data_IF_260775263510
#
_entry.id   IF_260775263510
#
_cell.length_a   1.000
_cell.length_b   1.000
_cell.length_c   1.000
_cell.angle_alpha   90.00
_cell.angle_beta   90.00
_cell.angle_gamma   90.00
#
_symmetry.space_group_name_H-M   'P 1'
#
loop_
_entity.id
_entity.type
_entity.pdbx_description
1 polymer ?
#
# COMPACT_ATOMS: atom_id res chain seq x y z
N UNK A 1 -17.17 -2.75 13.70
CA UNK A 1 -17.10 -2.50 12.20
C UNK A 1 -17.89 -1.93 11.47
N UNK A 2 -17.31 -0.64 11.16
CA UNK A 2 -18.43 0.28 10.10
C UNK A 2 -19.17 -0.67 8.96
N UNK A 3 -20.19 -1.30 9.10
CA UNK A 3 -20.78 -1.96 7.61
C UNK A 3 -20.50 -1.27 6.32
N UNK A 4 -19.55 -0.99 5.97
CA UNK A 4 -19.07 -0.22 4.69
C UNK A 4 -20.33 -0.63 3.44
N UNK A 5 -21.29 -0.04 3.10
CA UNK A 5 -21.59 -0.72 1.56
C UNK A 5 -20.55 -0.13 0.87
N UNK A 6 -20.72 -0.31 -0.67
CA UNK A 6 -19.75 -0.27 -1.63
C UNK A 6 -19.62 1.43 -2.10
N UNK A 7 -20.79 2.24 -1.90
CA UNK A 7 -20.91 3.71 -2.04
C UNK A 7 -19.73 4.09 -0.75
N UNK A 8 -20.18 3.62 0.32
CA UNK A 8 -19.20 4.46 1.32
C UNK A 8 -17.92 3.90 1.50
N UNK A 9 -17.50 3.11 1.12
CA UNK A 9 -16.34 2.49 0.57
C UNK A 9 -15.59 3.08 -0.22
N UNK A 10 -16.12 3.14 -1.79
CA UNK A 10 -15.33 4.17 -2.30
C UNK A 10 -15.68 5.48 -2.39
N UNK A 11 -16.13 6.47 -0.97
CA UNK A 11 -16.13 7.75 -1.25
C UNK A 11 -15.57 7.65 0.01
N UNK A 12 -14.73 6.67 0.77
CA UNK A 12 -13.88 6.39 1.77
C UNK A 12 -12.75 6.63 1.15
N UNK A 13 -12.63 5.63 -0.18
CA UNK A 13 -11.33 5.30 -0.98
C UNK A 13 -11.14 6.77 -1.80
N UNK A 14 -11.92 7.47 -2.02
CA UNK A 14 -11.87 8.46 -2.86
C UNK A 14 -11.42 10.03 -1.62
N UNK A 15 -11.65 9.96 -0.79
CA UNK A 15 -11.12 10.67 0.65
C UNK A 15 -9.59 10.61 1.17
N UNK A 16 -9.52 9.60 0.91
CA UNK A 16 -7.90 8.68 1.06
C UNK A 16 -7.43 9.15 0.49
N UNK A 17 -7.28 9.19 -1.27
CA UNK A 17 -6.60 9.33 -2.57
C UNK A 17 -6.59 10.86 -2.43
N UNK A 18 -7.58 12.03 -2.10
CA UNK A 18 -7.54 13.09 -1.83
C UNK A 18 -6.71 13.66 -0.94
N UNK A 19 -6.37 13.06 0.39
CA UNK A 19 -5.44 13.50 1.29
C UNK A 19 -4.03 12.89 0.78
N UNK A 20 -3.56 11.60 0.24
CA UNK A 20 -2.34 11.51 -0.42
C UNK A 20 -2.34 12.20 -1.67
N UNK A 21 -3.13 12.72 -2.25
CA UNK A 21 -2.62 13.94 -3.51
C UNK A 21 -2.07 15.19 -2.22
N UNK A 22 -3.04 15.57 -1.05
CA UNK A 22 -2.76 16.93 -0.74
C UNK A 22 -1.59 16.68 0.40
N UNK A 23 -0.91 15.18 0.53
CA UNK A 23 -0.05 15.10 1.27
C UNK A 23 -0.08 15.14 2.82
N UNK A 24 -1.49 15.01 3.23
CA UNK A 24 -1.86 15.50 4.51
C UNK A 24 -1.29 13.97 5.50
N UNK A 25 -0.50 14.35 6.53
CA UNK A 25 -0.21 13.50 7.76
C UNK A 25 -0.58 12.63 7.89
N UNK A 26 -2.00 12.30 7.99
CA UNK A 26 -3.01 11.61 8.16
C UNK A 26 -3.70 10.42 7.66
N UNK A 27 -2.81 11.19 5.97
CA UNK A 27 -3.03 9.88 5.06
C UNK A 27 -2.44 8.51 5.51
N UNK A 28 -1.13 8.13 5.71
CA UNK A 28 -0.46 6.83 5.97
C UNK A 28 -1.14 6.20 7.09
N UNK A 29 -1.67 6.62 8.52
CA UNK A 29 -2.39 5.99 9.06
C UNK A 29 -3.41 5.81 8.82
N UNK A 30 -4.74 6.30 8.34
CA UNK A 30 -5.66 6.14 7.68
C UNK A 30 -6.23 5.33 6.43
N UNK A 31 -4.86 5.14 5.66
CA UNK A 31 -5.03 4.10 4.53
C UNK A 31 -4.64 3.06 4.90
N UNK A 32 -3.91 2.20 6.37
CA UNK A 32 -3.19 1.39 6.62
C UNK A 32 -4.38 0.72 7.42
N UNK A 33 -5.02 1.41 8.36
CA UNK A 33 -6.44 0.94 9.14
C UNK A 33 -7.42 0.44 8.32
N UNK A 34 -7.52 0.97 7.02
CA UNK A 34 -8.35 0.99 5.57
C UNK A 34 -8.23 -0.30 5.49
N UNK A 35 -7.19 -0.92 4.95
CA UNK A 35 -6.91 -1.87 4.30
C UNK A 35 -6.65 -3.22 4.99
N UNK A 36 -6.13 -2.86 6.61
CA UNK A 36 -5.70 -4.12 7.49
C UNK A 36 -7.06 -4.16 7.84
N UNK A 37 -8.03 -3.18 8.09
CA UNK A 37 -9.67 -4.09 8.86
C UNK A 37 -10.69 -4.29 7.83
N UNK A 38 -10.80 -4.07 6.52
CA UNK A 38 -11.19 -4.06 5.49
C UNK A 38 -10.92 -5.25 4.55
N UNK A 39 -11.91 -5.80 3.93
CA UNK A 39 -11.92 -6.46 2.77
C UNK A 39 -11.93 -5.77 1.39
N UNK A 40 -11.37 -5.04 0.74
CA UNK A 40 -11.40 -4.16 0.00
C UNK A 40 -12.36 -4.85 -1.12
N UNK A 41 -12.42 -6.54 -1.51
CA UNK A 41 -12.77 -7.26 -2.72
C UNK A 41 -14.23 -7.63 -2.51
N UNK A 42 -14.22 -7.48 -0.86
CA UNK A 42 -15.47 -8.20 -0.63
C UNK A 42 -16.96 -7.00 -0.25
N UNK A 43 -16.00 -5.80 -0.06
CA UNK A 43 -16.83 -4.41 -0.24
C UNK A 43 -17.31 -3.85 -2.02
N UNK A 44 -16.22 -4.82 -2.53
CA UNK A 44 -16.99 -4.65 -4.21
C UNK A 44 -15.93 -3.39 -4.66
N UNK A 45 -14.89 -2.56 -4.55
CA UNK A 45 -13.32 -1.93 -4.97
C UNK A 45 -13.20 -2.61 -5.94
N UNK A 46 -13.08 -2.04 -7.38
CA UNK A 46 -12.18 -3.11 -8.00
C UNK A 46 -10.46 -3.11 -7.80
N UNK A 47 -10.24 -4.35 -8.88
CA UNK A 47 -8.35 -4.22 -8.63
C UNK A 47 -7.84 -3.10 -9.03
N UNK A 48 -8.49 -1.96 -9.49
CA UNK A 48 -7.61 -0.53 -9.83
C UNK A 48 -7.58 0.11 -8.46
N UNK A 49 -8.95 0.53 -7.96
CA UNK A 49 -9.40 1.06 -6.99
C UNK A 49 -8.47 0.75 -5.76
N UNK A 50 -8.17 -0.37 -5.53
CA UNK A 50 -7.14 -1.35 -4.60
C UNK A 50 -6.04 -1.06 -4.91
N UNK A 51 -5.59 -1.42 -6.17
CA UNK A 51 -3.86 -0.97 -6.47
C UNK A 51 -3.91 0.61 -6.30
N UNK A 52 -5.06 1.13 -6.33
CA UNK A 52 -4.31 2.37 -6.61
C UNK A 52 -4.06 3.12 -4.96
N UNK A 53 -4.90 2.80 -4.37
CA UNK A 53 -4.66 2.96 -2.06
C UNK A 53 -3.58 2.14 -2.34
N UNK A 54 -3.01 1.45 -2.74
CA UNK A 54 -1.81 0.19 -2.14
C UNK A 54 -0.63 1.16 -2.64
N UNK A 55 -0.52 1.64 -3.96
CA UNK A 55 0.43 2.49 -4.68
C UNK A 55 0.71 3.92 -4.01
N UNK A 56 -0.24 4.29 -3.42
CA UNK A 56 -0.56 5.68 -2.64
C UNK A 56 0.60 5.43 -1.31
N UNK A 57 0.29 4.51 -0.84
CA UNK A 57 0.48 4.66 0.66
C UNK A 57 1.97 3.78 0.67
N UNK A 58 1.88 3.01 -0.16
CA UNK A 58 3.10 2.52 0.03
C UNK A 58 4.86 3.57 -0.46
N UNK A 59 4.02 4.64 -1.52
CA UNK A 59 4.77 5.91 -1.57
C UNK A 59 4.93 6.79 -0.41
N UNK A 60 3.91 7.04 0.51
CA UNK A 60 3.76 7.73 1.91
C UNK A 60 4.57 7.13 2.94
N UNK A 61 5.28 5.80 2.97
CA UNK A 61 6.03 5.16 3.46
C UNK A 61 6.94 5.23 2.73
N UNK A 62 7.78 5.52 2.35
CA UNK A 62 9.21 5.76 1.52
C UNK A 62 10.31 6.59 2.74
N UNK A 63 9.57 7.20 3.76
CA UNK A 63 10.62 7.59 4.32
C UNK A 63 10.47 7.22 5.57
N UNK A 64 10.30 6.33 6.47
CA UNK A 64 10.43 5.43 7.11
C UNK A 64 10.68 4.10 7.55
N UNK A 65 11.88 3.76 7.73
CA UNK A 65 12.54 2.36 8.13
C UNK A 65 11.85 1.74 9.13
N UNK A 66 11.30 1.87 9.99
CA UNK A 66 10.71 1.36 10.66
C UNK A 66 9.49 0.85 10.21
N UNK A 67 8.96 1.21 8.90
CA UNK A 67 7.73 1.17 8.71
C UNK A 67 8.00 -0.02 7.20
N UNK A 68 9.31 -0.55 7.20
CA UNK A 68 9.64 -1.19 5.95
C UNK A 68 8.91 -2.91 6.00
N UNK A 69 8.87 -3.49 7.21
CA UNK A 69 7.97 -4.53 7.26
C UNK A 69 6.96 -3.94 7.00
N UNK A 70 5.86 -3.39 6.78
CA UNK A 70 4.88 -3.13 6.69
C UNK A 70 4.60 -2.67 4.74
N UNK A 71 5.86 -1.78 4.73
CA UNK A 71 5.81 -1.29 2.95
C UNK A 71 6.09 -3.00 2.21
N UNK A 72 6.77 -3.45 2.82
CA UNK A 72 7.21 -4.84 1.77
C UNK A 72 5.83 -5.94 2.13
N UNK A 73 4.98 -6.13 3.00
CA UNK A 73 3.55 -6.44 2.84
C UNK A 73 2.73 -6.02 2.00
N UNK A 74 2.64 -4.87 1.56
CA UNK A 74 1.93 -3.66 0.42
C UNK A 74 2.25 -3.90 -0.86
N UNK A 75 3.79 -3.86 -0.99
CA UNK A 75 4.44 -3.71 -2.44
C UNK A 75 4.36 -5.59 -2.29
N UNK A 76 3.66 -6.56 -1.61
CA UNK A 76 4.04 -7.98 -2.26
C UNK A 76 2.56 -7.82 -2.41
N UNK A 77 1.09 -7.63 -1.84
CA UNK A 77 -0.16 -7.59 -2.16
C UNK A 77 -0.25 -6.80 -3.30
N UNK A 78 0.61 -5.50 -3.52
CA UNK A 78 0.46 -4.78 -4.92
C UNK A 78 0.70 -5.42 -6.16
N UNK A 79 1.63 -6.52 -6.01
CA UNK A 79 2.14 -7.40 -7.10
C UNK A 79 1.42 -8.45 -7.47
N UNK A 80 0.35 -8.74 -6.66
CA UNK A 80 -0.34 -10.23 -6.75
C UNK A 80 -1.81 -9.84 -7.19
N UNK A 81 -1.90 -8.14 -6.54
CA UNK A 81 -2.85 -7.71 -7.40
C UNK A 81 -3.19 -7.12 -8.92
N UNK A 82 -1.75 -6.71 -9.21
CA UNK A 82 -1.46 -6.45 -10.31
C UNK A 82 -1.92 -6.75 -11.39
N UNK A 83 -1.59 -8.47 -11.80
CA UNK A 83 -2.42 -8.91 -12.45
C UNK A 83 -3.09 -9.57 -12.50
N UNK A 84 -4.25 -8.42 -11.77
CA UNK A 84 -6.01 -8.74 -11.91
C UNK A 84 -6.51 -7.17 -12.44
N UNK A 85 -5.60 -6.26 -12.91
CA UNK A 85 -5.75 -5.15 -13.22
C UNK A 85 -5.63 -5.01 -14.73
N UNK A 86 -5.82 -3.93 -15.29
CA UNK A 86 -5.88 -3.64 -16.92
C UNK A 86 -4.50 -2.83 -16.84
N UNK A 87 -3.89 -2.00 -15.44
CA UNK A 87 -2.24 -1.28 -15.53
C UNK A 87 -1.60 -2.81 -15.85
N UNK A 88 -1.78 -4.44 -16.19
CA UNK A 88 -1.09 -5.08 -16.28
C UNK A 88 0.21 -5.33 -16.96
N UNK A 89 1.06 -4.58 -16.99
CA UNK A 89 2.11 -4.22 -17.82
C UNK A 89 3.61 -5.20 -17.20
N UNK A 90 4.26 -5.92 -18.19
CA UNK A 90 5.61 -6.59 -17.35
C UNK A 90 6.59 -5.51 -16.95
N UNK A 91 6.64 -3.93 -17.20
CA UNK A 91 7.31 -2.90 -16.95
C UNK A 91 6.83 -2.31 -15.41
N UNK A 92 5.37 -2.73 -15.12
CA UNK A 92 5.15 -2.50 -14.16
C UNK A 92 5.31 -3.28 -12.47
N UNK A 93 5.37 -4.55 -13.47
CA UNK A 93 5.50 -5.83 -12.79
C UNK A 93 7.37 -5.90 -11.96
N UNK A 94 8.17 -5.67 -13.15
CA UNK A 94 9.78 -5.21 -12.75
C UNK A 94 9.78 -4.38 -11.90
N UNK A 95 9.42 -3.39 -11.75
CA UNK A 95 9.55 -2.03 -11.26
C UNK A 95 9.16 -2.50 -9.90
N UNK A 96 7.69 -2.85 -9.68
CA UNK A 96 7.55 -3.90 -7.99
C UNK A 96 8.82 -4.74 -7.80
N UNK A 97 9.23 -5.73 -8.13
CA UNK A 97 10.29 -6.82 -8.16
C UNK A 97 11.39 -6.00 -7.52
N UNK A 98 11.85 -4.67 -8.43
CA UNK A 98 12.62 -3.81 -7.51
C UNK A 98 12.73 -2.95 -6.52
N UNK A 99 11.63 -2.64 -6.21
CA UNK A 99 10.91 -1.95 -4.93
C UNK A 99 10.99 -3.34 -3.77
N UNK A 100 10.60 -4.57 -4.37
CA UNK A 100 10.51 -5.69 -3.17
C UNK A 100 11.97 -5.57 -2.58
N UNK A 101 12.73 -6.03 -4.11
CA UNK A 101 14.54 -6.33 -3.16
C UNK A 101 15.05 -4.89 -2.66
N UNK A 102 15.00 -4.01 -3.07
CA UNK A 102 15.56 -2.86 -2.67
C UNK A 102 14.95 -2.65 -1.29
N UNK A 103 13.67 -2.24 -0.90
CA UNK A 103 12.85 -2.38 0.78
C UNK A 103 13.35 -3.21 1.82
N UNK A 104 13.43 -4.69 0.57
CA UNK A 104 13.78 -5.67 1.71
C UNK A 104 15.41 -5.69 1.90
N UNK A 105 16.40 -4.91 1.19
CA UNK A 105 17.94 -4.76 1.51
C UNK A 105 17.82 -3.59 2.43
N UNK A 106 17.28 -2.46 2.54
CA UNK A 106 17.44 -1.48 3.31
C UNK A 106 16.89 -1.54 4.45
N UNK A 107 15.93 -2.48 4.70
CA UNK A 107 15.27 -3.08 6.01
C UNK A 107 16.56 -3.99 6.33
N UNK A 108 17.31 -5.21 5.55
CA UNK A 108 18.25 -6.07 6.13
C UNK A 108 19.47 -4.97 7.04
N UNK A 109 19.84 -4.12 6.36
CA UNK A 109 20.64 -2.97 6.60
C UNK A 109 20.25 -2.33 8.31
N UNK A 110 18.97 -1.79 8.27
CA UNK A 110 18.31 -1.31 9.46
C UNK A 110 18.75 -2.24 10.37
N UNK A 111 18.07 -3.56 10.05
CA UNK A 111 17.83 -4.65 11.56
C UNK A 111 19.47 -4.87 11.69
N UNK A 112 20.46 -4.65 10.86
CA UNK A 112 21.97 -5.12 11.26
C UNK A 112 22.42 -3.67 12.24
N UNK A 113 22.31 -3.06 11.93
CA UNK A 113 22.63 -1.16 12.58
C UNK A 113 21.89 -1.24 13.96
N UNK A 114 20.76 -2.11 14.07
CA UNK A 114 19.85 -1.96 15.00
C UNK A 114 20.29 -3.28 16.39
N UNK A 115 21.15 -4.17 15.92
CA UNK A 115 21.42 -4.94 16.69
C UNK A 115 22.56 -4.73 17.88
N UNK A 116 22.22 -5.14 19.24
CA UNK A 116 23.15 -4.56 20.32
C UNK A 116 24.66 -5.64 19.98
N UNK A 117 25.40 -5.03 20.30
CA UNK A 117 26.90 -5.90 20.36
C UNK A 117 27.16 -6.08 21.27
#
# INVERSE_FOLDING_TARGET
MADFNLEEARSYLNYLLTLSLRREEAFGSLAFTFIKENDMEALGLLPEEQFNLLMAIIQAFAPEPKRYVQKLDLLNKAKELQARTSYSNPDLARQLDYDIRKTQAELNIYNDAMRPA
#
